data_IF_654969788215
#
_entry.id   IF_654969788215
#
_cell.length_a   1.000
_cell.length_b   1.000
_cell.length_c   1.000
_cell.angle_alpha   90.00
_cell.angle_beta   90.00
_cell.angle_gamma   90.00
#
_symmetry.space_group_name_H-M   'P 1'
#
loop_
_entity.id
_entity.type
_entity.pdbx_description
1 polymer ?
#
# COMPACT_ATOMS: atom_id res chain seq x y z
N UNK A 1 -9.33 -21.63 2.97
CA UNK A 1 -7.89 -21.85 3.04
C UNK A 1 -7.26 -20.24 2.84
N UNK A 2 -7.52 -19.68 2.54
CA UNK A 2 -7.38 -17.92 2.57
C UNK A 2 -7.86 -17.66 4.40
N UNK A 3 -8.61 -17.89 4.87
CA UNK A 3 -9.60 -17.55 6.01
C UNK A 3 -8.65 -17.89 6.92
N UNK A 4 -8.48 -19.18 7.01
CA UNK A 4 -7.01 -19.66 7.97
C UNK A 4 -5.51 -18.65 8.08
N UNK A 5 -4.99 -18.41 6.69
CA UNK A 5 -4.20 -17.57 6.74
C UNK A 5 -4.01 -16.37 7.60
N UNK A 6 -5.35 -15.69 7.33
CA UNK A 6 -5.31 -14.68 7.90
C UNK A 6 -5.70 -14.50 9.35
N UNK A 7 -6.88 -15.68 9.78
CA UNK A 7 -6.34 -15.17 11.10
C UNK A 7 -5.57 -15.95 12.27
N UNK A 8 -4.53 -17.03 11.66
CA UNK A 8 -3.21 -17.51 11.98
C UNK A 8 -2.06 -16.56 11.86
N UNK A 9 -2.46 -15.27 11.35
CA UNK A 9 -1.47 -14.57 11.23
C UNK A 9 -1.64 -13.13 12.15
N UNK A 10 -3.38 -13.02 12.11
CA UNK A 10 -3.55 -12.17 13.35
C UNK A 10 -3.13 -12.65 14.87
N UNK A 11 -3.55 -13.81 14.74
CA UNK A 11 -2.67 -14.58 16.07
C UNK A 11 -1.16 -14.13 16.33
N UNK A 12 -0.21 -14.68 15.39
CA UNK A 12 0.79 -14.15 15.37
C UNK A 12 1.29 -12.54 15.81
N UNK A 13 0.34 -12.02 14.72
CA UNK A 13 0.58 -10.12 14.93
C UNK A 13 0.33 -9.58 16.52
N UNK A 14 -0.71 -10.81 16.89
CA UNK A 14 -0.87 -10.25 18.35
C UNK A 14 0.11 -10.59 19.46
N UNK A 15 0.74 -11.74 18.99
CA UNK A 15 1.86 -12.23 20.01
C UNK A 15 3.34 -11.56 20.11
N UNK A 16 3.68 -11.13 18.53
CA UNK A 16 4.93 -10.55 18.18
C UNK A 16 4.25 -8.41 18.62
N UNK A 17 3.32 -7.94 18.65
CA UNK A 17 3.13 -7.00 18.71
C UNK A 17 2.99 -6.39 20.30
N UNK A 18 2.08 -7.50 20.82
CA UNK A 18 1.38 -7.21 22.27
C UNK A 18 0.05 -6.23 22.02
N UNK A 19 -0.57 -5.86 20.40
CA UNK A 19 -1.16 -4.87 20.30
C UNK A 19 -2.07 -5.65 20.01
N UNK A 20 -3.62 -5.03 19.64
CA UNK A 20 -4.99 -5.65 18.50
C UNK A 20 -4.67 -5.81 17.50
N UNK A 21 -4.50 -6.75 17.07
CA UNK A 21 -4.17 -7.18 15.37
C UNK A 21 -4.93 -6.51 14.43
N UNK A 22 -6.51 -5.91 14.40
CA UNK A 22 -7.26 -5.59 13.91
C UNK A 22 -6.59 -4.26 13.74
N UNK A 23 -6.21 -3.55 14.80
CA UNK A 23 -5.58 -1.67 14.83
C UNK A 23 -4.02 -1.94 14.35
N UNK A 24 -3.56 -2.99 14.32
CA UNK A 24 -2.18 -2.91 13.55
C UNK A 24 -2.35 -2.78 12.05
N UNK A 25 -3.28 -4.14 11.55
CA UNK A 25 -3.39 -4.17 10.48
C UNK A 25 -4.42 -2.91 9.76
N UNK A 26 -5.11 -1.91 10.47
CA UNK A 26 -5.48 -0.71 9.82
C UNK A 26 -4.19 0.39 10.04
N UNK A 27 -3.57 0.67 10.82
CA UNK A 27 -2.42 1.07 10.56
C UNK A 27 -1.54 0.83 9.70
N UNK A 28 -1.55 -0.11 9.70
CA UNK A 28 -0.42 -0.55 8.36
C UNK A 28 -1.45 -0.15 6.89
N UNK A 29 -2.51 -0.43 6.77
CA UNK A 29 -3.69 0.14 5.68
C UNK A 29 -3.11 1.58 5.28
N UNK A 30 -3.62 2.25 6.70
CA UNK A 30 -3.06 3.62 6.95
C UNK A 30 -1.95 4.34 6.28
N UNK A 31 -1.20 3.55 6.38
CA UNK A 31 0.54 4.13 6.15
C UNK A 31 0.70 3.41 4.30
N UNK A 32 -0.17 2.32 4.05
CA UNK A 32 -0.13 1.80 2.64
C UNK A 32 -0.65 2.81 1.61
N UNK A 33 -2.37 3.12 1.90
CA UNK A 33 -3.23 3.67 1.01
C UNK A 33 -2.63 4.75 0.49
N UNK A 34 -2.88 5.05 -0.62
CA UNK A 34 -2.33 6.66 -1.53
C UNK A 34 -3.42 7.45 -1.64
N UNK A 35 -3.46 8.55 -1.21
CA UNK A 35 -4.35 9.71 -1.57
C UNK A 35 -4.29 10.15 -2.69
N UNK A 36 -2.94 10.40 -3.61
CA UNK A 36 -2.58 10.83 -5.16
C UNK A 36 -2.22 9.83 -5.46
N UNK A 37 -2.66 9.61 -7.06
CA UNK A 37 -2.41 8.74 -7.67
C UNK A 37 -1.53 9.63 -9.53
N UNK A 38 -1.08 8.70 -10.07
CA UNK A 38 -0.84 9.78 -11.38
C UNK A 38 -1.63 8.58 -12.20
N UNK A 39 -1.81 9.62 -13.39
CA UNK A 39 -2.58 8.75 -14.48
C UNK A 39 -2.44 9.58 -15.90
N UNK A 40 -1.66 8.62 -16.90
CA UNK A 40 -1.33 9.37 -18.25
C UNK A 40 -2.45 9.76 -19.10
N UNK A 41 -2.69 10.92 -19.31
CA UNK A 41 -3.34 12.21 -20.21
C UNK A 41 -2.59 12.53 -21.59
N UNK A 42 -3.37 12.44 -22.46
CA UNK A 42 -2.80 13.23 -23.58
C UNK A 42 -3.63 13.78 -24.40
N UNK A 43 -2.67 15.47 -24.42
CA UNK A 43 -3.43 16.12 -24.26
C UNK A 43 -2.14 17.19 -25.55
N UNK A 44 -2.51 18.11 -26.57
CA UNK A 44 -1.81 18.57 -27.57
C UNK A 44 -0.70 17.36 -28.16
N UNK A 45 -0.75 16.02 -28.69
CA UNK A 45 -0.08 15.40 -29.08
C UNK A 45 0.81 14.37 -28.42
N UNK A 46 1.21 15.05 -27.16
CA UNK A 46 2.08 14.60 -25.71
C UNK A 46 1.04 13.63 -24.72
N UNK A 47 1.74 12.72 -24.23
CA UNK A 47 0.94 11.96 -22.71
C UNK A 47 2.09 12.52 -21.85
N UNK A 48 0.76 12.86 -20.73
CA UNK A 48 1.32 13.87 -19.52
C UNK A 48 0.82 13.33 -18.57
N UNK A 49 1.39 13.09 -17.51
CA UNK A 49 1.41 12.82 -16.02
C UNK A 49 0.74 13.27 -14.93
N UNK A 50 -0.80 13.34 -15.07
CA UNK A 50 -1.85 13.75 -14.12
C UNK A 50 -1.62 13.60 -13.26
N UNK A 51 -1.60 13.59 -11.90
CA UNK A 51 -2.14 13.44 -10.77
C UNK A 51 -3.51 13.66 -10.07
N UNK A 52 -4.10 12.69 -9.89
CA UNK A 52 -5.42 12.78 -9.66
C UNK A 52 -5.66 12.43 -8.29
N UNK A 53 -6.50 12.58 -7.41
CA UNK A 53 -6.94 12.41 -6.48
C UNK A 53 -7.79 10.99 -6.31
N UNK A 54 -7.20 9.98 -5.34
CA UNK A 54 -7.82 8.65 -5.41
C UNK A 54 -9.12 8.74 -4.71
N UNK A 55 -10.11 7.83 -5.03
CA UNK A 55 -11.77 7.75 -4.31
C UNK A 55 -11.67 6.34 -3.05
N UNK A 56 -11.46 6.55 -1.74
CA UNK A 56 -11.85 5.99 -0.81
C UNK A 56 -11.77 4.32 -1.05
N UNK A 57 -13.02 3.77 -2.13
CA UNK A 57 -12.95 2.89 -2.35
C UNK A 57 -11.82 2.03 -2.77
N UNK A 58 -10.96 2.78 -3.79
CA UNK A 58 -9.60 2.72 -4.47
C UNK A 58 -8.33 2.66 -3.80
N UNK A 59 -8.58 3.57 -2.66
CA UNK A 59 -7.17 3.91 -1.92
C UNK A 59 -7.22 2.06 -1.06
N UNK A 60 -8.32 1.74 -0.49
CA UNK A 60 -8.20 0.46 0.10
C UNK A 60 -8.11 -0.36 -0.91
N UNK A 61 -8.18 -0.48 -1.81
CA UNK A 61 -8.27 -2.01 -2.74
C UNK A 61 -6.57 -1.97 -3.55
N UNK A 62 -5.86 -0.52 -3.54
CA UNK A 62 -4.24 -0.45 -3.72
C UNK A 62 -3.55 -1.01 -2.68
N UNK A 63 -4.14 -0.35 -1.12
CA UNK A 63 -3.43 -0.20 -0.51
C UNK A 63 -3.25 -2.21 0.13
N UNK A 64 -4.34 -2.60 -0.30
CA UNK A 64 -4.40 -4.34 0.32
C UNK A 64 -3.75 -4.71 -1.05
N UNK A 65 -4.05 -4.07 -2.29
CA UNK A 65 -3.21 -5.18 -3.61
C UNK A 65 -1.97 -4.89 -3.19
N UNK A 66 -1.33 -3.53 -2.54
CA UNK A 66 0.33 -3.39 -2.89
C UNK A 66 1.06 -4.43 -1.48
N UNK A 67 -0.15 -4.68 -0.51
CA UNK A 67 0.48 -5.13 0.57
C UNK A 67 0.41 -6.83 0.72
N UNK A 68 0.01 -7.30 0.00
CA UNK A 68 0.26 -9.03 -1.08
C UNK A 68 0.89 -8.99 -1.89
N UNK A 69 1.08 -7.90 -2.41
CA UNK A 69 1.95 -8.20 -3.91
C UNK A 69 3.45 -7.93 -2.94
N UNK A 70 3.87 -7.16 -2.11
CA UNK A 70 4.99 -6.39 -1.46
C UNK A 70 5.39 -7.85 -0.72
N UNK A 71 4.41 -8.17 0.12
CA UNK A 71 4.63 -9.59 0.70
C UNK A 71 5.22 -10.49 0.25
N UNK A 72 4.69 -10.64 -1.13
CA UNK A 72 5.15 -12.34 -2.20
C UNK A 72 6.28 -11.74 -2.48
N UNK A 73 6.47 -10.77 -2.99
CA UNK A 73 7.92 -10.56 -3.18
C UNK A 73 9.10 -10.32 -2.17
N UNK A 74 8.95 -10.28 -0.78
CA UNK A 74 9.79 -10.49 0.90
C UNK A 74 10.74 -11.94 -0.33
N UNK A 75 11.70 -11.86 0.41
CA UNK A 75 12.30 -13.07 -0.10
C UNK A 75 13.16 -13.89 1.42
N UNK A 76 13.05 -12.97 2.69
CA UNK A 76 13.66 -13.41 3.74
C UNK A 76 12.70 -14.37 4.59
N UNK A 77 11.59 -14.92 4.18
CA UNK A 77 10.57 -15.66 5.07
C UNK A 77 10.51 -16.84 3.91
N UNK A 78 10.29 -18.14 4.42
CA UNK A 78 10.09 -19.49 3.33
C UNK A 78 8.67 -19.57 3.50
N UNK A 79 7.63 -19.25 4.14
CA UNK A 79 6.38 -19.23 4.01
C UNK A 79 5.97 -18.03 3.55
N UNK A 80 4.32 -17.91 2.66
CA UNK A 80 3.55 -16.75 2.01
C UNK A 80 3.06 -16.21 3.79
N UNK A 81 2.92 -17.21 4.64
CA UNK A 81 2.08 -16.23 5.68
C UNK A 81 2.79 -15.20 7.06
N UNK A 82 4.51 -15.91 6.90
CA UNK A 82 5.65 -15.10 7.54
C UNK A 82 6.01 -14.13 6.84
N UNK A 83 5.55 -13.93 5.79
CA UNK A 83 6.00 -12.56 4.38
C UNK A 83 4.99 -12.02 4.86
N UNK A 84 3.76 -12.15 4.86
CA UNK A 84 2.34 -11.37 4.98
C UNK A 84 2.80 -10.43 6.71
N UNK A 85 2.79 -11.43 7.78
CA UNK A 85 3.27 -11.08 9.12
C UNK A 85 4.32 -10.19 9.07
N UNK A 86 5.10 -10.21 8.34
CA UNK A 86 6.18 -9.09 8.78
C UNK A 86 6.12 -7.79 7.70
N UNK A 87 5.55 -8.34 6.48
CA UNK A 87 4.95 -6.89 5.96
C UNK A 87 4.12 -6.38 6.81
N UNK A 88 2.97 -6.67 7.17
CA UNK A 88 2.13 -5.89 7.87
C UNK A 88 2.69 -5.14 9.10
N UNK A 89 3.41 -5.77 10.09
CA UNK A 89 4.10 -5.20 11.15
C UNK A 89 5.26 -4.08 10.48
N UNK A 90 5.89 -3.96 9.46
CA UNK A 90 6.50 -3.23 8.87
C UNK A 90 6.12 -2.43 8.42
N UNK A 91 4.77 -2.19 7.80
CA UNK A 91 3.87 -0.92 7.22
C UNK A 91 3.57 -0.58 8.37
N UNK A 92 3.24 -1.18 9.41
CA UNK A 92 2.65 -0.48 10.67
C UNK A 92 3.21 0.47 11.43
N UNK A 93 4.52 -0.15 11.05
CA UNK A 93 5.62 1.10 11.77
C UNK A 93 6.33 2.31 10.99
N UNK A 94 5.07 1.65 9.62
CA UNK A 94 5.88 3.32 8.50
C UNK A 94 7.05 2.60 7.80
N UNK A 95 7.35 1.02 7.45
CA UNK A 95 8.84 0.45 6.78
C UNK A 95 7.79 -0.54 6.06
N UNK A 96 8.93 -1.23 4.95
CA UNK A 96 8.38 -2.05 3.71
C UNK A 96 8.59 -1.43 2.72
N UNK A 97 8.04 -2.55 1.73
CA UNK A 97 8.09 -2.68 0.18
C UNK A 97 6.46 -1.44 0.45
N UNK A 98 5.61 -1.92 0.83
CA UNK A 98 4.33 -1.26 0.43
C UNK A 98 4.26 0.16 0.91
N UNK A 99 5.01 0.54 1.67
CA UNK A 99 5.13 1.51 2.76
C UNK A 99 5.70 2.65 1.34
N UNK A 100 7.02 2.20 0.92
CA UNK A 100 8.28 2.56 -0.50
C UNK A 100 7.11 3.12 -1.44
N UNK A 101 6.42 2.05 -1.65
CA UNK A 101 5.77 2.66 -2.96
C UNK A 101 4.52 3.35 -2.91
N UNK A 102 3.74 3.85 -1.79
CA UNK A 102 3.01 4.59 -1.44
C UNK A 102 3.81 5.90 -1.60
N UNK A 103 4.88 6.36 -0.61
CA UNK A 103 5.87 7.10 -0.99
C UNK A 103 6.73 7.66 -2.10
N UNK A 104 6.78 6.51 -3.05
CA UNK A 104 7.04 6.83 -4.10
C UNK A 104 6.00 7.48 -5.79
N UNK A 105 4.80 7.21 -5.25
CA UNK A 105 3.47 7.48 -6.03
C UNK A 105 3.41 8.97 -5.44
N UNK A 106 3.36 9.31 -3.81
CA UNK A 106 2.84 10.76 -3.76
C UNK A 106 4.10 11.38 -4.34
N UNK A 107 5.66 11.32 -3.96
CA UNK A 107 6.82 11.95 -4.94
C UNK A 107 6.42 12.03 -5.52
N UNK A 108 6.29 11.09 -6.87
CA UNK A 108 5.45 11.49 -8.35
C UNK A 108 4.28 12.27 -8.55
N UNK A 109 3.61 12.06 -7.86
CA UNK A 109 2.23 13.01 -7.98
C UNK A 109 2.54 14.85 -7.57
N UNK A 110 3.34 14.59 -6.62
CA UNK A 110 4.39 16.28 -6.37
C UNK A 110 4.80 16.92 -7.51
N UNK A 111 5.74 15.34 -8.00
CA UNK A 111 6.99 16.18 -9.17
C UNK A 111 5.70 16.36 -10.10
N UNK A 112 4.64 16.24 -10.58
CA UNK A 112 3.82 16.59 -11.81
C UNK A 112 2.73 17.60 -11.25
N UNK A 113 2.79 17.93 -9.98
CA UNK A 113 1.55 18.82 -9.35
C UNK A 113 1.38 19.97 -10.57
N UNK A 114 2.27 20.77 -11.10
CA UNK A 114 2.19 21.27 -12.38
C UNK A 114 0.99 20.76 -13.42
N UNK A 115 1.26 19.68 -13.65
CA UNK A 115 -0.63 19.24 -14.65
C UNK A 115 -1.76 18.83 -13.81
N UNK A 116 -1.95 19.53 -12.94
CA UNK A 116 -3.10 18.79 -12.06
C UNK A 116 -4.48 19.40 -13.11
N UNK A 117 -4.20 20.59 -13.53
CA UNK A 117 -4.99 21.52 -14.26
C UNK A 117 -5.48 20.81 -15.37
N UNK A 118 -4.87 19.53 -15.84
CA UNK A 118 -5.45 18.95 -17.03
C UNK A 118 -6.06 17.59 -16.90
N UNK A 119 -6.55 17.47 -15.25
CA UNK A 119 -7.50 16.74 -14.99
C UNK A 119 -8.99 16.52 -15.48
N UNK A 120 -9.35 17.52 -15.83
CA UNK A 120 -10.84 17.67 -15.94
C UNK A 120 -11.08 17.50 -17.83
#
# INVERSE_FOLDING_TARGET
MAEHVVYTAFDQIKERSGQDPVKVLDKALHNVMPVLEVRPRRVGGATYQVPIEVRPERRLSLGLRWLVEYARARKDKRTMMDKLIAEVLDASAGQGGAVKKREDTHRMAEANKAFAHYRW
#
